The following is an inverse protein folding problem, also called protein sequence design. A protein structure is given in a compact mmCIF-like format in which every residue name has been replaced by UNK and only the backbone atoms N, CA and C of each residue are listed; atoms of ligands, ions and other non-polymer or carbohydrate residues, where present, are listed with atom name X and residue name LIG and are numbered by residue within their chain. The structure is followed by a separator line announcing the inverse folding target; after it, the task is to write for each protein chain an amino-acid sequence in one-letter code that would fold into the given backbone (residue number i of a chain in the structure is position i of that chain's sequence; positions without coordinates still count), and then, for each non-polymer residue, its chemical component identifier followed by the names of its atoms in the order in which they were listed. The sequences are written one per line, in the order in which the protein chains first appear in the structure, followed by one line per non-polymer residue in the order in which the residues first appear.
data_IF_074568237037
#
_entry.id   IF_074568237037
#
_cell.length_a   1.000
_cell.length_b   1.000
_cell.length_c   1.000
_cell.angle_alpha   90.00
_cell.angle_beta   90.00
_cell.angle_gamma   90.00
#
_symmetry.space_group_name_H-M   'P 1'
#
loop_
_entity.id
_entity.type
_entity.pdbx_description
1 polymer ?
#
# COMPACT_ATOMS: atom_id res chain seq x y z
N UNK A 1 -32.00 -9.32 -6.66
CA UNK A 1 -30.67 -9.18 -6.81
C UNK A 1 -30.12 -9.49 -5.29
N UNK A 2 -30.36 -9.55 -4.37
CA UNK A 2 -30.24 -10.40 -3.16
C UNK A 2 -29.83 -12.02 -3.31
N UNK A 3 -30.70 -12.68 -4.15
CA UNK A 3 -31.35 -14.04 -4.27
C UNK A 3 -30.17 -14.58 -5.16
N UNK A 4 -29.39 -13.96 -6.31
CA UNK A 4 -28.55 -14.05 -7.08
C UNK A 4 -26.71 -13.74 -6.72
N UNK A 5 -26.89 -13.12 -5.52
CA UNK A 5 -25.29 -13.16 -4.27
C UNK A 5 -25.20 -14.85 -3.96
N UNK A 6 -26.50 -15.00 -3.29
CA UNK A 6 -26.52 -16.24 -2.35
C UNK A 6 -25.87 -17.29 -3.28
N UNK A 7 -26.24 -17.34 -4.92
CA UNK A 7 -25.62 -18.66 -5.63
C UNK A 7 -23.95 -18.63 -5.68
N UNK A 8 -23.09 -17.07 -5.87
CA UNK A 8 -21.83 -17.11 -5.61
C UNK A 8 -21.00 -17.09 -4.96
N UNK A 9 -21.18 -17.45 -3.70
CA UNK A 9 -20.84 -17.76 -2.02
C UNK A 9 -20.08 -16.28 -2.63
N UNK A 10 -20.85 -15.24 -2.63
CA UNK A 10 -20.23 -13.76 -2.56
C UNK A 10 -20.77 -13.38 -0.92
N UNK A 11 -20.19 -12.71 -0.17
CA UNK A 11 -20.85 -11.94 1.08
C UNK A 11 -21.62 -10.88 0.36
N UNK A 12 -22.86 -10.22 0.33
CA UNK A 12 -23.62 -9.29 -0.08
C UNK A 12 -23.57 -8.11 0.43
N UNK A 13 -22.85 -8.19 2.00
CA UNK A 13 -22.86 -7.02 2.88
C UNK A 13 -21.60 -6.51 1.86
N UNK A 14 -20.15 -7.44 2.22
CA UNK A 14 -19.27 -6.48 1.40
C UNK A 14 -19.39 -5.85 0.26
N UNK A 15 -20.35 -6.94 -1.22
CA UNK A 15 -20.30 -5.45 -2.47
C UNK A 15 -21.11 -4.90 -2.10
N UNK A 16 -22.05 -4.11 -1.68
CA UNK A 16 -23.03 -3.47 -1.08
C UNK A 16 -21.87 -2.33 -0.68
N UNK A 17 -21.00 -2.58 0.49
CA UNK A 17 -20.39 -1.35 0.93
C UNK A 17 -19.05 -1.03 -0.06
N UNK A 18 -18.69 -1.95 -0.98
CA UNK A 18 -17.64 -1.65 -1.78
C UNK A 18 -18.16 -0.73 -3.08
N UNK A 19 -19.49 -1.27 -3.49
CA UNK A 19 -20.19 -0.04 -4.38
C UNK A 19 -20.43 0.59 -4.04
N UNK A 20 -20.84 1.06 -3.14
CA UNK A 20 -21.41 2.16 -1.81
C UNK A 20 -20.32 3.23 -1.78
N UNK A 21 -18.83 2.78 -1.48
CA UNK A 21 -17.38 3.58 -1.56
C UNK A 21 -17.33 3.90 -3.16
N UNK A 22 -17.43 3.15 -4.08
CA UNK A 22 -17.27 3.42 -5.14
C UNK A 22 -17.96 4.48 -6.01
N UNK A 23 -19.27 4.31 -5.48
CA UNK A 23 -20.07 5.21 -5.68
C UNK A 23 -19.82 6.49 -5.34
N UNK A 24 -19.59 6.87 -4.56
CA UNK A 24 -19.02 7.73 -3.73
C UNK A 24 -17.66 8.44 -4.32
N UNK A 25 -16.85 7.50 -4.41
CA UNK A 25 -15.98 8.25 -5.00
C UNK A 25 -15.82 8.59 -6.40
N UNK A 26 -16.46 7.59 -7.54
CA UNK A 26 -17.36 8.41 -8.61
C UNK A 26 -17.90 9.81 -8.43
N UNK A 27 -18.60 10.41 -7.28
CA UNK A 27 -19.00 11.47 -7.19
C UNK A 27 -18.10 12.55 -6.78
N UNK A 28 -17.38 12.03 -5.54
CA UNK A 28 -15.87 12.99 -5.63
C UNK A 28 -14.91 12.97 -6.48
N UNK A 29 -14.85 12.28 -7.43
CA UNK A 29 -14.26 12.56 -9.04
C UNK A 29 -14.95 13.56 -9.73
N UNK A 30 -16.06 13.53 -9.92
CA UNK A 30 -16.98 14.62 -10.38
C UNK A 30 -17.11 15.78 -10.01
N UNK A 31 -16.94 15.89 -8.32
CA UNK A 31 -17.10 17.02 -8.02
C UNK A 31 -15.56 17.90 -8.02
N UNK A 32 -14.58 17.15 -8.03
CA UNK A 32 -13.29 17.48 -8.16
C UNK A 32 -12.98 18.02 -9.83
N UNK A 33 -14.18 17.41 -10.65
CA UNK A 33 -13.39 17.96 -11.97
C UNK A 33 -14.04 19.37 -11.95
N UNK A 34 -15.10 19.69 -11.54
CA UNK A 34 -15.76 20.96 -11.33
C UNK A 34 -15.03 22.62 -11.13
N UNK A 35 -14.20 23.01 -12.07
CA UNK A 35 -13.49 24.31 -11.46
C UNK A 35 -13.44 25.09 -12.62
N UNK A 36 -13.00 26.21 -11.86
CA UNK A 36 -13.42 27.58 -12.73
C UNK A 36 -12.86 26.76 -14.12
N UNK A 37 -11.37 26.54 -13.95
CA UNK A 37 -10.81 26.69 -15.66
C UNK A 37 -10.84 25.07 -16.50
N UNK A 38 -11.70 25.02 -17.02
CA UNK A 38 -12.38 23.99 -17.25
C UNK A 38 -10.82 22.40 -17.80
N UNK A 39 -10.48 22.05 -17.43
CA UNK A 39 -9.03 21.16 -18.08
C UNK A 39 -9.87 19.95 -18.40
N UNK A 40 -9.60 19.60 -19.55
CA UNK A 40 -10.37 17.72 -20.29
C UNK A 40 -9.79 16.86 -19.69
N UNK A 41 -8.27 16.83 -18.95
CA UNK A 41 -8.49 15.39 -17.99
C UNK A 41 -8.95 15.71 -16.90
N UNK A 42 -9.53 16.70 -16.08
CA UNK A 42 -9.95 16.64 -14.76
C UNK A 42 -12.04 16.44 -15.26
N UNK A 43 -12.15 17.34 -16.17
CA UNK A 43 -13.75 16.98 -16.49
C UNK A 43 -14.06 15.89 -17.01
N UNK A 44 -13.45 14.73 -17.74
CA UNK A 44 -13.33 13.91 -18.13
C UNK A 44 -13.15 12.45 -17.14
N UNK A 45 -12.99 12.81 -16.11
CA UNK A 45 -12.19 11.75 -15.26
C UNK A 45 -13.44 10.99 -14.69
N UNK A 46 -14.21 11.72 -13.94
CA UNK A 46 -15.23 10.54 -13.79
C UNK A 46 -16.04 9.28 -14.65
N UNK A 47 -15.78 10.06 -16.26
CA UNK A 47 -16.58 8.92 -16.92
C UNK A 47 -15.53 8.14 -17.17
N UNK A 48 -14.13 8.29 -17.07
CA UNK A 48 -13.31 7.21 -17.12
C UNK A 48 -13.33 6.68 -16.07
N UNK A 49 -13.47 6.66 -14.74
CA UNK A 49 -13.67 6.18 -13.56
C UNK A 49 -14.66 5.21 -13.96
N UNK A 50 -15.89 5.71 -14.22
CA UNK A 50 -17.13 4.78 -14.94
C UNK A 50 -16.88 3.75 -15.55
N UNK A 51 -16.30 3.76 -16.50
CA UNK A 51 -15.71 2.97 -17.43
C UNK A 51 -14.75 1.68 -17.01
N UNK A 52 -14.05 2.23 -16.22
CA UNK A 52 -12.74 1.17 -15.22
C UNK A 52 -14.04 0.58 -14.34
N UNK A 53 -15.07 1.17 -13.34
CA UNK A 53 -15.57 0.38 -12.38
C UNK A 53 -16.20 -0.86 -13.48
N UNK A 54 -16.48 -0.58 -14.75
CA UNK A 54 -17.90 -1.34 -15.33
C UNK A 54 -16.67 -2.75 -15.77
N UNK A 55 -15.28 -2.43 -16.06
CA UNK A 55 -14.64 -3.63 -16.44
C UNK A 55 -14.02 -4.43 -15.04
N UNK A 56 -14.04 -3.51 -13.82
CA UNK A 56 -13.43 -3.73 -12.78
C UNK A 56 -14.84 -4.54 -11.95
N UNK A 57 -15.89 -4.64 -12.26
CA UNK A 57 -17.35 -5.35 -12.14
C UNK A 57 -17.86 -6.57 -12.96
N UNK A 58 -17.03 -6.89 -14.22
CA UNK A 58 -17.14 -7.42 -15.23
C UNK A 58 -15.85 -8.67 -15.15
N UNK A 59 -14.93 -8.44 -14.52
CA UNK A 59 -13.35 -8.64 -14.12
C UNK A 59 -13.70 -9.58 -12.62
N UNK A 60 -14.54 -9.04 -11.92
CA UNK A 60 -15.09 -9.40 -10.44
C UNK A 60 -16.34 -10.29 -10.55
N UNK A 61 -17.19 -10.48 -11.29
CA UNK A 61 -18.32 -11.31 -11.82
C UNK A 61 -17.36 -12.57 -12.40
N UNK A 62 -16.56 -12.10 -13.14
CA UNK A 62 -15.69 -13.59 -13.55
C UNK A 62 -15.08 -14.51 -12.77
N UNK A 63 -13.75 -13.67 -12.00
CA UNK A 63 -13.26 -13.86 -10.71
C UNK A 63 -14.05 -14.89 -9.65
N UNK A 64 -15.10 -14.05 -9.15
CA UNK A 64 -16.10 -14.45 -8.52
C UNK A 64 -16.55 -16.05 -8.87
N UNK A 65 -16.67 -16.62 -10.29
CA UNK A 65 -17.41 -18.03 -10.50
C UNK A 65 -16.01 -18.87 -10.16
N UNK A 66 -14.40 -19.09 -10.45
CA UNK A 66 -13.35 -18.98 -10.40
C UNK A 66 -13.17 -20.13 -9.14
N UNK A 67 -13.20 -21.18 -9.22
CA UNK A 67 -12.62 -21.95 -8.24
C UNK A 67 -11.28 -21.59 -7.04
N UNK A 68 -11.23 -21.35 -5.84
CA UNK A 68 -9.92 -21.39 -5.50
C UNK A 68 -8.67 -21.89 -6.26
N UNK A 69 -8.60 -22.89 -6.00
CA UNK A 69 -7.90 -23.84 -6.95
C UNK A 69 -7.02 -23.42 -8.12
N UNK A 70 -8.24 -22.83 -8.63
CA UNK A 70 -7.52 -22.27 -10.20
C UNK A 70 -6.41 -21.45 -10.21
N UNK A 71 -6.95 -20.40 -9.05
CA UNK A 71 -6.49 -18.87 -8.73
C UNK A 71 -4.91 -19.79 -8.02
N UNK A 72 -4.67 -20.15 -7.21
CA UNK A 72 -3.85 -21.07 -6.29
C UNK A 72 -2.49 -21.92 -7.54
N UNK A 73 -3.35 -22.39 -8.34
CA UNK A 73 -2.31 -22.52 -9.63
C UNK A 73 -1.91 -21.51 -10.58
N UNK A 74 -2.56 -20.40 -10.89
CA UNK A 74 -1.98 -19.39 -11.80
C UNK A 74 -0.65 -18.49 -10.46
N UNK A 75 -0.89 -18.86 -9.25
CA UNK A 75 0.10 -18.19 -8.38
C UNK A 75 1.61 -17.93 -8.84
N UNK A 76 2.22 -18.92 -9.01
CA UNK A 76 3.10 -19.28 -9.33
C UNK A 76 3.48 -18.33 -10.90
N UNK A 77 2.88 -18.97 -11.87
CA UNK A 77 3.27 -18.66 -13.58
C UNK A 77 2.62 -16.84 -13.51
N UNK A 78 1.76 -16.42 -12.47
CA UNK A 78 1.62 -14.95 -12.31
C UNK A 78 2.77 -14.65 -11.20
N UNK A 79 3.33 -14.77 -10.72
CA UNK A 79 4.72 -13.98 -9.91
C UNK A 79 5.67 -14.10 -10.75
N UNK A 80 6.27 -15.58 -11.36
CA UNK A 80 6.92 -15.24 -12.35
C UNK A 80 6.98 -13.92 -13.58
N UNK A 81 6.17 -13.99 -14.35
CA UNK A 81 5.77 -13.18 -15.22
C UNK A 81 5.56 -11.68 -14.53
N UNK A 82 5.46 -11.40 -13.31
CA UNK A 82 5.27 -10.11 -13.01
C UNK A 82 6.68 -9.74 -12.48
N UNK A 83 7.00 -10.59 -11.85
CA UNK A 83 9.18 -10.46 -11.71
C UNK A 83 9.58 -9.84 -13.38
N UNK A 84 9.38 -10.74 -14.26
CA UNK A 84 9.86 -10.52 -15.42
C UNK A 84 9.70 -9.07 -15.90
N UNK A 85 8.11 -8.53 -15.94
CA UNK A 85 7.91 -7.55 -16.29
C UNK A 85 8.39 -6.70 -15.30
N UNK A 86 8.39 -6.23 -14.28
CA UNK A 86 9.20 -5.34 -13.46
C UNK A 86 10.63 -5.35 -13.52
N UNK A 87 11.50 -6.71 -14.35
CA UNK A 87 12.90 -6.46 -14.87
C UNK A 87 13.08 -5.47 -15.98
N UNK A 88 11.92 -5.97 -17.15
CA UNK A 88 11.72 -5.15 -18.26
C UNK A 88 11.52 -3.82 -18.18
N UNK A 89 10.70 -3.33 -17.01
CA UNK A 89 10.55 -2.11 -16.96
C UNK A 89 11.02 -1.16 -16.30
N UNK A 90 12.75 -1.64 -15.64
CA UNK A 90 13.65 -1.36 -15.19
C UNK A 90 14.92 -0.75 -16.82
N UNK A 91 14.53 -1.35 -17.69
CA UNK A 91 14.98 -1.10 -18.81
C UNK A 91 14.54 -0.09 -20.02
N UNK A 92 13.28 -0.26 -19.87
CA UNK A 92 11.91 0.30 -21.00
C UNK A 92 11.07 1.09 -20.23
N UNK A 93 11.04 1.01 -18.67
CA UNK A 93 10.07 2.20 -18.31
C UNK A 93 10.29 3.35 -18.21
N UNK A 94 9.75 4.28 -18.31
CA UNK A 94 9.23 5.51 -18.07
C UNK A 94 8.48 6.40 -16.80
N UNK A 95 8.91 7.28 -16.63
CA UNK A 95 8.29 8.32 -15.50
C UNK A 95 6.45 8.76 -15.78
N UNK A 96 6.01 8.79 -14.88
CA UNK A 96 4.77 9.14 -15.16
C UNK A 96 4.22 10.14 -14.38
N UNK A 97 3.77 11.48 -14.72
CA UNK A 97 3.29 12.99 -13.82
C UNK A 97 5.04 13.24 -13.72
N UNK A 98 4.55 13.83 -12.09
CA UNK A 98 5.56 14.34 -11.48
C UNK A 98 6.78 14.04 -10.64
N UNK A 99 6.28 12.44 -11.11
CA UNK A 99 8.07 11.95 -10.79
C UNK A 99 8.59 11.78 -11.75
N UNK A 100 9.45 12.31 -12.21
CA UNK A 100 10.60 12.74 -13.00
C UNK A 100 11.79 11.86 -12.74
N UNK A 101 12.09 10.64 -13.46
CA UNK A 101 13.06 10.00 -12.61
C UNK A 101 12.50 8.89 -12.21
N UNK A 102 11.56 8.46 -12.48
CA UNK A 102 11.02 7.25 -11.50
C UNK A 102 10.50 6.11 -13.03
N UNK A 103 11.16 4.73 -13.25
CA UNK A 103 11.00 4.17 -14.41
C UNK A 103 10.39 2.95 -13.91
N UNK A 104 8.64 3.59 -13.41
CA UNK A 104 7.78 2.36 -13.39
C UNK A 104 6.30 2.54 -13.66
N UNK A 105 6.76 3.04 -15.14
CA UNK A 105 5.19 2.95 -16.14
C UNK A 105 5.72 2.27 -17.34
N UNK A 106 4.98 1.47 -17.83
CA UNK A 106 5.35 1.03 -19.06
C UNK A 106 3.86 1.86 -20.48
N UNK A 107 4.17 2.67 -20.59
CA UNK A 107 3.35 3.26 -22.05
C UNK A 107 3.32 2.22 -23.33
N UNK A 108 2.06 1.99 -22.83
CA UNK A 108 1.45 1.25 -24.56
C UNK A 108 1.13 2.56 -25.52
N UNK A 109 0.85 3.52 -25.08
CA UNK A 109 0.38 5.07 -26.34
C UNK A 109 -1.13 5.48 -25.99
N UNK A 110 -1.83 4.33 -25.89
CA UNK A 110 -3.42 4.36 -25.57
C UNK A 110 -3.52 4.15 -23.88
N UNK A 111 -3.06 3.30 -22.81
CA UNK A 111 -2.68 3.56 -21.79
C UNK A 111 -1.23 3.28 -21.18
N UNK A 112 -1.24 3.59 -19.79
CA UNK A 112 -0.01 3.77 -19.24
C UNK A 112 0.02 2.51 -18.09
N UNK A 113 0.70 1.55 -18.21
CA UNK A 113 0.22 0.20 -17.31
C UNK A 113 1.72 0.44 -16.41
N UNK A 114 1.39 0.03 -14.93
CA UNK A 114 2.32 0.05 -13.95
C UNK A 114 2.60 -1.38 -13.46
N UNK A 115 3.46 -2.11 -14.00
CA UNK A 115 3.65 -3.43 -13.66
C UNK A 115 3.78 -3.78 -12.07
N UNK A 116 4.08 -3.16 -11.61
CA UNK A 116 4.38 -3.03 -9.81
C UNK A 116 3.11 -3.58 -9.56
N UNK A 117 1.67 -3.18 -9.97
CA UNK A 117 0.11 -2.91 -9.45
C UNK A 117 -0.05 -4.68 -9.60
N UNK A 118 0.32 -5.34 -10.62
CA UNK A 118 0.13 -6.90 -10.95
C UNK A 118 0.72 -7.78 -9.90
N UNK A 119 2.16 -6.69 -9.79
CA UNK A 119 3.31 -7.61 -8.93
C UNK A 119 3.15 -7.98 -7.56
N UNK A 120 2.16 -6.80 -6.96
CA UNK A 120 1.47 -7.18 -5.57
C UNK A 120 0.64 -8.03 -5.59
N UNK A 121 -0.31 -8.11 -6.31
CA UNK A 121 -1.58 -9.33 -6.28
C UNK A 121 -0.78 -10.82 -6.56
N UNK A 122 0.36 -10.64 -7.71
CA UNK A 122 0.63 -11.97 -7.86
C UNK A 122 1.91 -12.49 -6.57
N UNK A 123 2.14 -11.67 -5.65
CA UNK A 123 3.42 -11.52 -4.83
C UNK A 123 2.44 -12.51 -3.70
N UNK A 124 1.35 -11.38 -3.33
CA UNK A 124 0.06 -12.07 -2.58
C UNK A 124 -0.20 -13.51 -2.59
N UNK A 125 -0.92 -13.42 -3.76
CA UNK A 125 -0.84 -15.01 -4.32
C UNK A 125 0.27 -16.48 -4.67
N UNK A 126 1.48 -15.76 -4.61
CA UNK A 126 2.42 -16.80 -4.36
C UNK A 126 2.84 -17.63 -3.13
N UNK A 127 2.84 -16.13 -2.34
CA UNK A 127 3.10 -16.27 -0.26
C UNK A 127 2.13 -16.82 0.00
N UNK A 128 0.81 -16.65 0.03
CA UNK A 128 -0.53 -17.58 0.51
C UNK A 128 -0.36 -19.19 -0.10
N UNK A 129 0.23 -19.22 -1.53
CA UNK A 129 -0.02 -20.57 -1.57
C UNK A 129 1.55 -21.06 -0.79
N UNK A 130 2.53 -20.32 -0.85
CA UNK A 130 3.62 -21.15 0.08
C UNK A 130 3.29 -21.38 1.72
N UNK A 131 2.88 -20.47 2.14
CA UNK A 131 2.30 -20.37 3.25
C UNK A 131 0.55 -21.28 3.89
N UNK A 132 0.19 -21.66 2.81
CA UNK A 132 -0.88 -22.87 3.50
C UNK A 132 -0.78 -24.26 3.21
N UNK A 133 0.27 -24.02 2.21
CA UNK A 133 1.04 -25.38 1.75
C UNK A 133 1.81 -26.25 3.58
N UNK A 134 2.54 -25.27 3.85
CA UNK A 134 3.28 -25.61 5.43
C UNK A 134 2.36 -26.56 5.94
N UNK A 135 0.79 -25.97 6.67
CA UNK A 135 -0.09 -26.19 7.13
C UNK A 135 0.31 -25.88 8.60
N UNK A 136 -0.35 -26.34 9.53
CA UNK A 136 -0.14 -26.11 11.11
C UNK A 136 1.37 -26.10 11.61
N UNK A 137 2.28 -26.24 10.74
CA UNK A 137 3.88 -25.61 11.26
C UNK A 137 3.63 -24.32 11.72
N UNK A 138 4.31 -23.94 12.55
CA UNK A 138 4.33 -22.76 13.33
C UNK A 138 5.21 -21.86 12.70
N UNK A 139 5.29 -20.45 12.42
CA UNK A 139 6.76 -20.02 12.10
C UNK A 139 7.16 -19.44 13.02
N UNK A 140 8.02 -20.11 13.66
CA UNK A 140 8.85 -19.35 14.91
C UNK A 140 10.13 -19.05 15.03
N UNK A 141 10.86 -19.42 13.84
CA UNK A 141 12.08 -19.11 13.82
C UNK A 141 12.66 -18.26 12.55
N UNK A 142 13.70 -17.33 12.24
CA UNK A 142 14.06 -16.84 11.42
C UNK A 142 14.33 -18.04 10.00
N UNK A 143 14.70 -19.03 10.07
CA UNK A 143 14.70 -19.19 8.82
C UNK A 143 13.52 -20.17 8.33
N UNK A 144 11.98 -19.86 8.92
CA UNK A 144 11.20 -19.92 8.69
C UNK A 144 10.33 -19.20 7.69
N UNK A 145 11.20 -17.71 7.70
CA UNK A 145 10.90 -16.61 7.08
C UNK A 145 11.20 -16.31 6.08
N UNK A 146 12.68 -16.80 5.78
CA UNK A 146 13.74 -16.34 4.69
C UNK A 146 12.90 -16.73 3.56
N UNK A 147 12.03 -17.70 3.31
CA UNK A 147 11.39 -18.01 1.58
C UNK A 147 10.49 -17.22 1.40
N UNK A 148 9.63 -17.15 2.80
CA UNK A 148 8.05 -15.98 2.26
C UNK A 148 8.91 -14.87 1.74
N UNK A 149 9.93 -14.25 2.69
CA UNK A 149 10.88 -13.29 2.90
C UNK A 149 11.14 -12.76 1.66
N UNK A 150 12.18 -14.21 1.07
CA UNK A 150 12.79 -13.97 -0.34
C UNK A 150 12.03 -13.71 -1.69
N UNK A 151 10.35 -14.25 -1.40
CA UNK A 151 9.20 -14.70 -2.31
C UNK A 151 8.74 -12.70 -2.27
N UNK A 152 9.05 -12.15 -1.30
CA UNK A 152 8.54 -10.76 -1.58
C UNK A 152 9.92 -9.94 -1.76
N UNK A 153 11.26 -10.08 -0.97
CA UNK A 153 12.23 -9.34 -1.69
C UNK A 153 12.20 -9.14 -2.98
N UNK A 154 11.56 -10.35 -3.59
CA UNK A 154 12.64 -10.14 -4.72
C UNK A 154 11.84 -8.68 -5.75
N UNK A 155 10.53 -8.85 -6.04
CA UNK A 155 9.64 -7.70 -6.31
C UNK A 155 10.21 -6.41 -5.87
N UNK A 156 10.26 -6.35 -4.23
CA UNK A 156 10.72 -4.95 -3.42
C UNK A 156 11.98 -4.28 -4.06
N UNK A 157 12.94 -5.36 -3.87
CA UNK A 157 14.07 -5.17 -4.88
C UNK A 157 14.50 -3.95 -5.79
N UNK A 158 13.21 -5.04 -6.92
CA UNK A 158 13.40 -4.53 -8.20
C UNK A 158 12.47 -3.28 -8.55
N UNK A 159 10.96 -3.22 -7.53
CA UNK A 159 10.84 -1.75 -7.42
C UNK A 159 11.61 -0.67 -7.04
N UNK A 160 12.37 -1.29 -5.84
CA UNK A 160 13.50 0.25 -5.29
C UNK A 160 14.32 0.25 -6.04
N UNK A 161 14.61 -0.52 -6.96
CA UNK A 161 15.87 -0.11 -8.60
C UNK A 161 14.77 0.81 -9.40
N UNK A 162 13.62 0.81 -9.45
CA UNK A 162 13.05 2.12 -9.93
C UNK A 162 12.84 3.10 -9.61
N UNK A 163 13.59 3.33 -8.50
CA UNK A 163 13.58 4.52 -6.94
C UNK A 163 11.92 4.76 -6.76
N UNK A 164 11.51 3.90 -6.89
CA UNK A 164 9.77 3.92 -6.19
C UNK A 164 9.06 3.21 -4.79
N UNK A 165 9.91 4.23 -4.12
CA UNK A 165 9.88 3.88 -2.72
C UNK A 165 8.17 3.69 -1.95
N UNK A 166 7.03 4.42 -2.52
CA UNK A 166 5.86 4.41 -2.08
C UNK A 166 5.01 2.60 -2.39
N UNK A 167 5.64 2.42 -3.91
CA UNK A 167 5.21 1.00 -4.02
C UNK A 167 6.12 -0.19 -3.48
N UNK A 168 7.02 0.55 -3.29
CA UNK A 168 8.29 -0.69 -2.15
C UNK A 168 7.28 -0.48 -0.72
N UNK A 169 7.09 -0.02 -0.36
CA UNK A 169 6.55 0.02 1.27
C UNK A 169 5.00 -0.86 1.40
N UNK A 170 4.96 -0.64 -0.12
CA UNK A 170 3.16 -1.90 0.20
C UNK A 170 3.66 -3.66 0.20
N UNK A 171 4.69 -3.45 -0.61
CA UNK A 171 5.50 -5.03 -0.38
C UNK A 171 5.79 -5.18 1.10
N UNK A 172 6.56 -4.30 1.64
CA UNK A 172 6.89 -4.40 2.99
C UNK A 172 5.41 -4.66 3.69
N UNK A 173 4.49 -3.94 3.57
CA UNK A 173 3.34 -4.21 4.65
C UNK A 173 2.61 -5.48 4.15
N UNK A 174 2.56 -6.00 2.75
CA UNK A 174 2.11 -7.59 2.38
C UNK A 174 2.63 -8.39 2.90
N UNK A 175 4.23 -8.41 3.10
CA UNK A 175 5.00 -9.01 4.34
C UNK A 175 4.69 -9.61 5.59
N UNK A 176 4.86 -8.29 6.28
CA UNK A 176 4.38 -8.23 7.86
C UNK A 176 2.89 -8.88 8.00
N UNK A 177 1.67 -8.30 7.18
CA UNK A 177 0.40 -8.71 7.21
C UNK A 177 0.29 -10.07 6.79
N UNK A 178 0.84 -10.59 5.65
CA UNK A 178 0.51 -12.19 5.83
C UNK A 178 1.30 -13.22 6.71
N UNK A 179 2.63 -12.82 6.96
CA UNK A 179 3.59 -13.70 8.32
C UNK A 179 2.52 -13.18 9.70
N UNK A 180 1.93 -12.45 9.69
CA UNK A 180 0.81 -11.95 11.21
C UNK A 180 -0.37 -13.13 10.70
N UNK A 181 -0.73 -12.92 9.36
CA UNK A 181 -2.41 -13.91 9.99
C UNK A 181 -1.56 -15.15 9.92
N UNK A 182 -0.10 -15.66 8.94
CA UNK A 182 -0.27 -17.31 9.04
C UNK A 182 0.07 -17.53 10.48
N UNK A 183 0.06 -16.64 11.38
CA UNK A 183 0.35 -16.97 12.66
C UNK A 183 1.97 -17.23 13.65
N UNK A 184 2.81 -16.04 12.45
CA UNK A 184 4.22 -15.60 13.22
C UNK A 184 3.70 -14.82 14.39
N UNK A 185 4.68 -15.28 15.37
CA UNK A 185 4.24 -14.59 16.37
C UNK A 185 4.98 -12.81 16.60
N UNK A 186 4.03 -12.05 17.17
CA UNK A 186 4.23 -10.23 16.96
C UNK A 186 5.37 -10.27 17.89
N UNK A 187 6.28 -10.89 18.51
CA UNK A 187 7.45 -10.81 19.00
C UNK A 187 8.28 -11.23 18.04
N UNK A 188 8.72 -12.05 17.07
CA UNK A 188 9.58 -12.40 16.23
C UNK A 188 9.51 -11.24 14.31
N UNK A 189 8.07 -10.94 14.32
CA UNK A 189 8.06 -9.98 13.19
C UNK A 189 8.34 -8.18 14.18
N UNK A 190 8.27 -7.90 15.49
CA UNK A 190 8.66 -6.76 15.46
C UNK A 190 10.61 -6.48 16.12
N UNK A 191 11.38 -7.94 15.86
CA UNK A 191 12.42 -8.50 15.77
C UNK A 191 12.85 -8.59 14.20
N UNK A 192 12.22 -8.93 13.31
CA UNK A 192 12.67 -8.97 12.00
C UNK A 192 12.44 -7.50 11.50
N UNK A 193 11.15 -6.20 11.93
CA UNK A 193 11.50 -5.38 11.31
C UNK A 193 12.66 -4.21 12.57
N UNK A 194 12.95 -4.71 13.42
CA UNK A 194 14.45 -3.89 13.99
C UNK A 194 14.88 -3.15 13.20
N UNK A 195 15.42 -3.87 12.45
CA UNK A 195 16.61 -3.58 11.62
C UNK A 195 16.02 -1.76 10.74
N UNK A 196 15.35 -1.99 10.09
CA UNK A 196 14.65 -0.76 9.38
C UNK A 196 14.19 0.24 10.43
N UNK A 197 13.98 -0.09 11.92
CA UNK A 197 13.94 0.74 13.24
C UNK A 197 15.14 1.63 13.23
N UNK A 198 16.20 0.56 13.53
CA UNK A 198 17.52 1.14 13.59
C UNK A 198 18.35 1.95 12.54
N UNK A 199 17.58 2.10 11.08
CA UNK A 199 18.18 2.79 9.92
C UNK A 199 17.34 4.54 10.39
N UNK A 200 16.27 4.65 11.07
CA UNK A 200 15.75 5.88 11.23
C UNK A 200 16.45 6.24 12.66
N UNK A 201 16.76 5.56 13.87
CA UNK A 201 17.40 5.88 14.99
C UNK A 201 18.72 6.30 14.92
N UNK A 202 19.44 5.65 14.02
CA UNK A 202 20.99 5.60 14.25
C UNK A 202 21.24 7.39 14.07
N UNK A 203 20.42 8.21 13.74
CA UNK A 203 21.19 9.57 13.07
C UNK A 203 21.49 10.36 14.78
N UNK A 204 20.73 10.13 15.46
CA UNK A 204 20.64 10.25 17.29
C UNK A 204 21.73 8.59 17.89
N UNK A 205 22.88 8.68 18.14
CA UNK A 205 23.54 7.63 18.55
C UNK A 205 23.39 7.56 19.69
N UNK A 206 22.65 8.41 20.90
CA UNK A 206 22.65 8.51 22.22
C UNK A 206 21.15 7.31 22.08
N UNK A 207 20.15 7.89 21.28
CA UNK A 207 18.89 7.04 20.89
C UNK A 207 18.61 5.58 20.36
N UNK A 208 20.15 5.57 19.46
CA UNK A 208 19.79 4.37 18.81
C UNK A 208 21.04 3.16 19.79
N UNK A 209 21.62 3.88 20.80
CA UNK A 209 22.47 3.00 22.00
C UNK A 209 21.32 2.51 22.71
N UNK A 210 20.30 2.98 23.32
CA UNK A 210 19.76 2.50 23.99
C UNK A 210 18.00 1.84 23.49
N UNK A 211 18.44 1.67 22.05
CA UNK A 211 17.32 1.19 21.06
C UNK A 211 18.21 -0.17 21.66
N UNK A 212 19.22 -0.33 20.74
CA UNK A 212 20.13 -1.49 20.34
C UNK A 212 20.33 -2.46 21.43
N UNK A 213 20.26 -1.59 23.18
CA UNK A 213 20.39 -2.70 24.29
C UNK A 213 19.30 -2.81 24.56
N UNK A 214 17.88 -2.09 23.93
CA UNK A 214 16.58 -2.63 24.24
C UNK A 214 16.22 -3.63 23.13
N UNK A 215 17.15 -3.51 22.11
CA UNK A 215 17.01 -4.97 21.36
C UNK A 215 17.25 -6.46 22.06
N UNK A 216 18.98 -6.10 22.50
CA UNK A 216 19.77 -7.62 22.88
C UNK A 216 18.59 -7.99 23.90
N UNK A 217 18.49 -6.59 24.93
CA UNK A 217 17.84 -7.30 26.25
C UNK A 217 15.94 -8.03 26.16
N UNK A 218 15.42 -7.71 25.05
CA UNK A 218 14.30 -8.31 24.62
C UNK A 218 14.83 -9.76 23.78
N UNK A 219 15.74 -10.10 22.84
CA UNK A 219 16.34 -11.37 22.38
C UNK A 219 16.79 -12.15 23.64
N UNK A 220 17.38 -11.73 24.90
CA UNK A 220 17.88 -12.25 25.74
C UNK A 220 16.59 -12.80 26.38
N UNK A 221 15.62 -12.51 26.87
CA UNK A 221 14.73 -12.55 27.31
C UNK A 221 13.37 -13.77 26.57
N UNK A 222 13.30 -13.82 24.93
CA UNK A 222 13.22 -14.42 23.95
C UNK A 222 13.81 -15.64 23.51
N UNK A 223 14.99 -15.55 24.18
CA UNK A 223 15.87 -17.18 23.69
C UNK A 223 15.53 -18.11 23.46
N UNK A 224 14.43 -18.66 24.29
CA UNK A 224 13.83 -19.82 24.63
C UNK A 224 13.16 -19.98 23.23
N UNK A 225 13.03 -19.19 22.52
CA UNK A 225 12.50 -19.40 20.93
C UNK A 225 12.97 -19.16 19.83
N UNK A 226 14.14 -18.80 19.92
CA UNK A 226 15.02 -18.20 18.66
C UNK A 226 16.51 -19.20 19.31
N UNK A 227 17.19 -19.51 18.05
CA UNK A 227 18.91 -19.98 18.40
C UNK A 227 19.34 -18.66 18.37
N UNK A 228 20.83 -19.13 18.92
CA UNK A 228 21.61 -18.05 19.20
C UNK A 228 22.32 -17.67 17.93
N UNK A 229 22.86 -17.86 17.03
CA UNK A 229 22.79 -17.82 15.30
C UNK A 229 22.12 -16.69 15.27
N UNK A 230 20.65 -16.58 15.38
CA UNK A 230 19.13 -16.27 14.42
C UNK A 230 19.41 -14.56 15.57
N UNK A 231 19.67 -15.20 16.48
CA UNK A 231 19.61 -13.55 17.63
C UNK A 231 21.24 -12.71 17.46
N UNK A 232 22.15 -13.04 17.18
CA UNK A 232 23.18 -13.08 16.39
C UNK A 232 23.05 -12.06 15.06
N UNK A 233 22.76 -13.07 14.43
CA UNK A 233 22.27 -12.57 13.10
C UNK A 233 21.43 -11.23 13.28
N UNK A 234 20.45 -10.95 14.10
CA UNK A 234 19.45 -9.98 13.95
C UNK A 234 19.98 -8.51 14.63
N UNK A 235 20.69 -8.69 15.59
CA UNK A 235 22.04 -7.74 16.20
C UNK A 235 22.70 -7.44 14.86
N UNK A 236 23.49 -7.74 14.35
CA UNK A 236 24.12 -7.31 13.25
C UNK A 236 23.89 -7.28 12.04
N UNK A 237 22.01 -7.24 12.04
CA UNK A 237 21.36 -6.55 10.89
C UNK A 237 21.17 -5.41 11.39
N UNK A 238 20.96 -5.32 12.68
CA UNK A 238 20.25 -3.54 13.11
C UNK A 238 21.71 -2.83 13.32
N UNK A 239 22.94 -3.35 12.98
CA UNK A 239 24.37 -2.98 13.34
C UNK A 239 24.75 -2.22 11.84
N UNK A 240 24.46 -2.86 10.79
CA UNK A 240 24.54 -2.99 9.77
C UNK A 240 23.66 -2.01 9.10
N UNK A 241 21.97 -1.84 9.44
CA UNK A 241 21.35 -0.99 9.09
C UNK A 241 22.09 0.35 9.75
N UNK A 242 22.41 0.47 10.60
CA UNK A 242 22.75 1.66 11.35
C UNK A 242 23.98 2.45 10.44
N UNK A 243 25.12 1.59 10.49
CA UNK A 243 25.90 2.32 9.48
C UNK A 243 26.06 2.61 7.89
N UNK A 244 24.52 1.47 7.23
CA UNK A 244 24.17 2.10 5.91
C UNK A 244 23.35 2.95 6.13
N UNK A 245 22.75 3.63 6.92
CA UNK A 245 21.94 4.47 6.82
C UNK A 245 22.62 6.05 6.58
N UNK A 246 23.74 6.45 6.67
CA UNK A 246 23.92 7.49 6.40
C UNK A 246 24.34 7.21 4.55
N UNK A 247 25.46 6.27 4.40
CA UNK A 247 25.35 6.55 2.96
C UNK A 247 24.07 6.50 2.19
N UNK A 248 23.26 5.51 2.71
CA UNK A 248 22.22 5.55 1.95
C UNK A 248 21.19 6.50 1.64
N UNK A 249 21.20 7.26 3.26
CA UNK A 249 20.50 8.58 2.59
C UNK A 249 21.34 9.88 1.85
N UNK A 250 22.60 9.74 1.38
CA UNK A 250 23.37 10.38 1.04
C UNK A 250 23.38 10.21 -1.05
N UNK A 251 22.86 8.90 -0.97
CA UNK A 251 22.64 8.11 -2.72
C UNK A 251 21.22 8.41 -2.57
N UNK A 252 20.12 9.21 -1.88
CA UNK A 252 19.15 9.38 -2.50
C UNK A 252 19.01 10.57 -3.53
N UNK A 253 18.22 10.90 -4.06
CA UNK A 253 18.21 12.39 -5.09
C UNK A 253 17.62 12.75 -4.36
N UNK A 254 17.69 14.26 -4.23
CA UNK A 254 17.19 15.83 -3.59
C UNK A 254 15.77 15.41 -3.18
N UNK A 255 14.60 14.99 -4.43
CA UNK A 255 13.36 14.92 -4.25
C UNK A 255 13.02 13.47 -3.53
N UNK A 256 13.70 12.47 -3.67
CA UNK A 256 13.52 11.28 -2.09
C UNK A 256 13.60 11.94 -0.89
N UNK A 257 14.85 12.90 -0.48
CA UNK A 257 15.02 13.44 0.31
C UNK A 257 14.00 14.50 0.72
N UNK A 258 13.53 15.32 -0.07
CA UNK A 258 12.74 16.00 0.05
C UNK A 258 11.43 15.39 0.91
N UNK A 259 10.91 14.80 -0.13
CA UNK A 259 10.19 14.01 -0.09
C UNK A 259 9.43 13.26 1.39
N UNK A 260 10.43 13.02 2.02
CA UNK A 260 10.92 12.13 3.32
C UNK A 260 10.85 13.44 4.42
N UNK A 261 11.61 14.57 4.31
CA UNK A 261 11.68 15.90 5.07
C UNK A 261 10.20 16.29 5.06
N UNK A 262 9.67 16.64 3.99
CA UNK A 262 8.42 17.45 3.73
C UNK A 262 7.14 16.28 4.56
N UNK A 263 7.41 14.78 4.68
CA UNK A 263 6.07 14.47 5.30
C UNK A 263 6.05 14.20 6.72
N UNK A 264 7.61 14.81 7.55
CA UNK A 264 7.70 15.34 8.68
C UNK A 264 7.51 16.76 8.91
N UNK A 265 7.78 17.62 8.10
CA UNK A 265 7.36 19.07 7.99
C UNK A 265 7.54 19.67 6.61
N UNK A 266 6.26 19.73 6.14
CA UNK A 266 5.80 20.42 4.98
C UNK A 266 6.37 21.87 4.83
N UNK A 267 6.75 22.69 5.96
CA UNK A 267 7.50 24.15 6.06
C UNK A 267 8.80 24.09 5.75
N UNK A 268 9.49 23.04 5.24
CA UNK A 268 11.04 22.50 5.03
C UNK A 268 10.70 23.25 3.18
N UNK A 269 9.61 22.87 2.64
CA UNK A 269 9.76 23.64 1.20
C UNK A 269 8.50 23.31 0.54
N UNK A 270 7.91 25.00 1.20
CA UNK A 270 6.46 25.64 0.99
C UNK A 270 5.88 25.45 -0.06
N UNK A 271 6.88 25.67 -1.43
CA UNK A 271 6.49 26.09 -2.63
C UNK A 271 6.90 25.20 -3.77
N UNK A 272 7.74 24.36 -3.33
CA UNK A 272 7.99 22.64 -4.05
C UNK A 272 7.00 21.01 -3.36
N UNK A 273 7.58 20.22 -2.98
CA UNK A 273 7.44 19.01 -2.20
C UNK A 273 6.02 19.23 -1.20
N UNK A 274 6.35 20.46 -0.33
CA UNK A 274 5.58 20.83 0.97
C UNK A 274 4.28 21.64 0.58
N UNK A 275 4.15 21.88 -0.94
CA UNK A 275 3.35 22.94 -1.38
C UNK A 275 1.58 21.83 -1.47
N UNK A 276 1.75 20.70 -1.71
CA UNK A 276 0.33 19.92 -1.85
C UNK A 276 -0.23 19.53 -0.55
N UNK A 277 0.65 19.23 0.45
CA UNK A 277 0.54 19.28 1.78
C UNK A 277 -0.01 20.03 2.45
N UNK A 278 0.34 21.37 2.27
CA UNK A 278 -0.55 22.29 3.07
C UNK A 278 -1.37 22.69 2.53
N UNK A 279 -1.60 22.73 0.80
CA UNK A 279 -2.87 22.85 0.32
C UNK A 279 -4.23 22.40 0.97
N UNK A 280 -3.45 20.82 1.02
CA UNK A 280 -4.33 19.38 1.58
C UNK A 280 -5.03 19.91 2.85
N UNK A 281 -4.18 20.23 3.43
CA UNK A 281 -4.21 20.56 5.36
C UNK A 281 -5.20 21.92 5.24
N UNK A 282 -5.00 23.11 4.29
CA UNK A 282 -5.98 24.26 4.04
C UNK A 282 -7.26 23.48 3.62
N UNK A 283 -7.26 22.78 2.80
CA UNK A 283 -8.74 21.93 1.95
C UNK A 283 -9.37 21.81 3.20
N UNK A 284 -9.09 20.74 3.93
CA UNK A 284 -9.76 20.03 5.01
C UNK A 284 -9.77 20.65 6.07
N UNK A 285 -9.02 21.45 6.54
CA UNK A 285 -9.23 22.69 7.49
C UNK A 285 -10.31 23.68 7.11
N UNK A 286 -10.86 24.10 5.61
CA UNK A 286 -11.71 24.89 5.79
C UNK A 286 -13.17 24.41 5.37
N UNK A 287 -13.02 22.79 5.45
CA UNK A 287 -14.48 22.52 5.27
C UNK A 287 -14.96 22.18 6.93
N UNK A 288 -14.99 22.82 8.06
CA UNK A 288 -15.06 22.76 9.41
C UNK A 288 -15.96 21.43 9.58
N UNK A 289 -17.09 21.40 10.16
CA UNK A 289 -17.89 20.36 10.79
C UNK A 289 -18.78 19.72 9.40
N UNK A 290 -19.50 20.38 8.46
CA UNK A 290 -20.09 20.44 7.44
C UNK A 290 -19.99 20.40 6.66
N UNK A 291 -18.54 20.75 6.37
CA UNK A 291 -18.11 21.03 4.69
C UNK A 291 -19.09 22.70 4.41
N UNK A 292 -18.20 22.80 3.21
CA UNK A 292 -18.62 23.97 1.89
C UNK A 292 -19.71 23.76 0.98
N UNK A 293 -20.15 22.30 1.09
CA UNK A 293 -20.84 22.09 0.22
C UNK A 293 -20.15 21.02 -1.12
N UNK A 294 -21.43 20.18 -1.78
CA UNK A 294 -21.11 19.15 -2.80
C UNK A 294 -20.33 20.29 -4.14
N UNK A 295 -19.28 20.17 -4.59
CA UNK A 295 -19.36 21.26 -5.67
C UNK A 295 -18.55 22.37 -4.95
N UNK A 296 -18.84 22.85 -4.33
CA UNK A 296 -18.62 23.99 -4.02
C UNK A 296 -17.20 24.56 -2.93
N UNK A 297 -16.40 23.59 -2.80
CA UNK A 297 -15.01 23.76 -1.94
C UNK A 297 -14.40 24.65 -2.84
N UNK A 298 -13.55 25.72 -2.78
CA UNK A 298 -12.70 26.99 -2.84
C UNK A 298 -11.90 26.58 -3.30
N UNK A 299 -11.12 25.86 -2.29
CA UNK A 299 -9.60 25.06 -3.10
C UNK A 299 -9.90 24.48 -4.53
N UNK A 300 -10.39 23.64 -4.46
CA UNK A 300 -10.84 22.96 -5.31
C UNK A 300 -10.90 23.11 -6.43
N UNK A 301 -11.87 24.19 -6.70
CA UNK A 301 -12.65 25.28 -8.00
C UNK A 301 -11.70 26.15 -7.90
N UNK A 302 -10.54 26.84 -7.54
CA UNK A 302 -9.83 27.60 -8.20
C UNK A 302 -8.07 26.72 -8.45
N UNK A 303 -8.06 25.40 -8.66
CA UNK A 303 -7.15 24.40 -8.98
C UNK A 303 -5.58 24.75 -8.36
N UNK A 304 -5.93 25.43 -6.89
CA UNK A 304 -4.41 25.01 -5.72
C UNK A 304 -4.05 23.63 -5.33
N UNK A 305 -4.69 22.72 -5.48
CA UNK A 305 -4.52 21.85 -5.36
C UNK A 305 -4.10 20.71 -6.22
N UNK A 306 -2.94 20.39 -6.84
CA UNK A 306 -2.75 19.62 -8.31
C UNK A 306 -3.05 18.20 -7.80
N UNK A 307 -3.38 17.82 -8.70
CA UNK A 307 -3.99 16.08 -8.94
C UNK A 307 -5.27 15.82 -7.61
N UNK A 308 -5.80 16.87 -7.58
CA UNK A 308 -7.18 16.99 -6.56
C UNK A 308 -8.00 15.44 -6.85
N UNK A 309 -8.05 15.17 -8.19
CA UNK A 309 -8.99 14.14 -8.65
C UNK A 309 -8.63 12.73 -8.48
N UNK A 310 -7.32 12.41 -7.71
CA UNK A 310 -6.22 11.58 -7.70
C UNK A 310 -5.89 11.31 -6.13
N UNK A 311 -4.54 11.62 -6.40
CA UNK A 311 -3.74 11.66 -4.95
C UNK A 311 -4.55 12.10 -3.87
N UNK A 312 -5.20 13.21 -3.95
CA UNK A 312 -5.87 14.44 -2.82
C UNK A 312 -6.85 14.45 -2.99
N UNK A 313 -7.95 13.38 -3.30
CA UNK A 313 -9.53 13.31 -3.45
C UNK A 313 -10.23 13.42 -1.91
N UNK A 314 -9.00 12.79 -1.04
CA UNK A 314 -9.68 12.87 0.68
C UNK A 314 -9.99 14.54 0.66
N UNK A 315 -8.83 15.14 0.63
CA UNK A 315 -8.93 16.47 0.69
C UNK A 315 -9.95 17.16 -0.10
N UNK A 316 -10.29 16.79 -1.11
CA UNK A 316 -11.68 17.14 -1.37
C UNK A 316 -12.82 16.77 -1.04
N UNK A 317 -13.36 15.94 0.15
CA UNK A 317 -13.88 15.12 0.95
C UNK A 317 -13.66 16.25 2.02
N UNK A 318 -12.78 16.69 2.64
CA UNK A 318 -12.76 17.11 4.07
C UNK A 318 -13.37 18.31 3.55
N UNK A 319 -13.09 19.81 2.46
CA UNK A 319 -13.48 20.61 2.29
C UNK A 319 -15.21 20.63 2.01
N UNK A 320 -15.39 19.74 0.96
CA UNK A 320 -17.28 20.03 0.58
C UNK A 320 -18.14 19.09 1.73
N UNK A 321 -17.67 17.82 2.39
CA UNK A 321 -18.42 17.46 3.34
C UNK A 321 -18.01 17.62 4.98
N UNK A 322 -17.05 17.90 4.79
CA UNK A 322 -16.41 18.58 6.22
C UNK A 322 -16.13 16.90 7.32
N UNK A 323 -16.14 17.40 8.40
CA UNK A 323 -15.33 16.64 9.59
C UNK A 323 -15.86 15.06 9.35
N UNK A 324 -17.76 15.56 9.56
CA UNK A 324 -18.66 14.42 8.99
C UNK A 324 -18.51 13.15 7.69
N UNK A 325 -18.38 14.01 6.43
CA UNK A 325 -18.19 13.42 5.45
C UNK A 325 -16.75 12.44 5.59
N UNK A 326 -16.16 13.15 6.08
CA UNK A 326 -14.64 12.19 5.94
C UNK A 326 -14.53 11.08 7.18
N UNK A 327 -15.27 11.38 8.27
CA UNK A 327 -15.98 10.58 9.52
C UNK A 327 -16.38 9.33 8.62
N UNK A 328 -17.45 9.30 8.36
CA UNK A 328 -18.16 8.70 7.63
C UNK A 328 -17.63 7.76 6.57
N UNK A 329 -16.96 8.55 5.72
CA UNK A 329 -15.61 8.01 4.35
C UNK A 329 -15.16 6.77 5.33
N UNK A 330 -13.96 6.90 6.18
CA UNK A 330 -13.32 6.44 7.10
C UNK A 330 -13.79 4.82 7.77
N UNK A 331 -14.94 5.81 8.52
CA UNK A 331 -15.83 4.53 8.70
C UNK A 331 -16.54 3.20 7.86
N UNK A 332 -16.48 3.95 6.47
CA UNK A 332 -17.24 2.59 5.65
C UNK A 332 -15.89 1.75 5.07
N UNK A 333 -14.68 2.36 4.72
CA UNK A 333 -13.95 1.91 4.61
C UNK A 333 -13.28 0.73 5.76
N UNK A 334 -13.34 1.06 6.92
CA UNK A 334 -13.01 0.68 7.99
C UNK A 334 -13.83 -0.96 8.45
N UNK A 335 -15.70 -0.55 7.87
CA UNK A 335 -16.14 -1.34 7.75
C UNK A 335 -16.10 -2.87 6.61
N UNK A 336 -15.09 -2.19 5.54
CA UNK A 336 -14.95 -2.88 4.43
C UNK A 336 -13.69 -3.79 4.89
N UNK A 337 -12.67 -3.22 5.59
CA UNK A 337 -11.87 -3.78 6.11
C UNK A 337 -11.88 -5.16 7.23
N UNK A 338 -12.68 -4.71 8.10
CA UNK A 338 -13.48 -5.43 9.31
C UNK A 338 -14.01 -6.29 8.55
N UNK A 339 -14.88 -6.44 7.68
CA UNK A 339 -15.59 -7.28 6.88
C UNK A 339 -14.65 -8.53 6.06
N UNK A 340 -14.01 -7.97 5.53
CA UNK A 340 -12.35 -8.68 4.91
C UNK A 340 -11.99 -9.74 6.04
N UNK A 341 -11.46 -9.52 6.88
CA UNK A 341 -10.67 -9.99 8.27
C UNK A 341 -11.90 -10.89 8.67
N UNK A 342 -13.30 -10.82 8.83
CA UNK A 342 -13.92 -11.89 9.21
C UNK A 342 -14.40 -12.75 8.49
N UNK A 343 -14.20 -12.21 7.35
CA UNK A 343 -14.36 -13.78 6.16
C UNK A 343 -13.27 -14.70 5.85
N UNK A 344 -11.91 -14.09 5.80
CA UNK A 344 -10.67 -14.58 6.27
C UNK A 344 -10.79 -15.53 7.70
N UNK A 345 -11.15 -15.09 8.88
CA UNK A 345 -11.41 -15.61 9.67
C UNK A 345 -11.89 -17.09 9.83
N UNK A 346 -13.37 -17.19 9.03
CA UNK A 346 -14.33 -18.06 8.33
C UNK A 346 -14.12 -18.85 7.17
N UNK A 347 -12.85 -18.60 6.29
CA UNK A 347 -12.65 -19.15 5.67
C UNK A 347 -11.90 -20.95 6.00
N UNK A 348 -12.37 -22.13 5.25
CA UNK A 348 -12.37 -23.34 5.96
C UNK A 348 -10.66 -23.62 4.89
N UNK A 349 -10.32 -23.08 3.97
CA UNK A 349 -9.42 -22.97 3.23
C UNK A 349 -8.12 -22.02 3.65
N UNK A 350 -7.15 -22.37 3.61
CA UNK A 350 -6.20 -21.74 4.24
C UNK A 350 -5.44 -20.73 3.30
N UNK A 351 -5.70 -21.17 1.88
CA UNK A 351 -4.86 -20.36 1.22
C UNK A 351 -6.05 -18.83 0.41
N UNK A 352 -7.50 -19.50 0.86
CA UNK A 352 -8.32 -18.35 0.61
C UNK A 352 -8.12 -17.32 1.52
N UNK A 353 -8.36 -17.46 2.81
CA UNK A 353 -7.97 -16.64 3.96
C UNK A 353 -6.54 -16.06 3.70
N UNK A 354 -5.61 -17.15 3.68
CA UNK A 354 -4.38 -15.73 3.06
C UNK A 354 -4.75 -14.39 2.35
N UNK A 355 -5.76 -14.87 1.04
CA UNK A 355 -5.53 -13.79 0.18
C UNK A 355 -5.97 -12.46 0.41
N UNK A 356 -7.35 -12.92 1.60
CA UNK A 356 -8.09 -12.06 1.89
C UNK A 356 -7.72 -11.28 2.65
#
# INVERSE_FOLDING_TARGET
MIRLLDRWSVDPRLVVAVGALTLFGIAMIYSAGEVHIPNPVTDEAWLRQLLWFGLGLSAFTVLARVPPRWIEWVAVPAYVLSVLLLGITLVVGTGSGTAAGVKSWIDLGFISFQPAEIAKLATILAVARLLSQRGAAKLTSLRDLVVPSALVGLPLALVVLQPDIGTAMAFVGILFAMLYWAGTPVALLVLVASPVVSLFLSYDTRIWSWYILAVIAFLYFYRYRLFLFESVALVLANFAAATISRPLWNSLATYQQNRILVFLDPEVDPRGAGYQVIQSKVAVGSGGLLGQGFTLGPQKRYDFLPEQHTDFIFSVVGEELGFVGTALAIVAFGYVLMRLVQLAERSHDPFAGLVL
#
